data_IF_283996288012
#
_entry.id   IF_283996288012
#
_cell.length_a   1.000
_cell.length_b   1.000
_cell.length_c   1.000
_cell.angle_alpha   90.00
_cell.angle_beta   90.00
_cell.angle_gamma   90.00
#
_symmetry.space_group_name_H-M   'P 1'
#
loop_
_entity.id
_entity.type
_entity.pdbx_description
1 polymer ?
#
# COMPACT_ATOMS: atom_id res chain seq x y z
N UNK A 1 -3.94 7.97 -8.17
CA UNK A 1 -3.40 7.43 -6.37
C UNK A 1 -4.85 7.52 -5.88
N UNK A 2 -4.80 6.30 -5.52
CA UNK A 2 -7.18 6.05 -5.45
C UNK A 2 -6.06 5.40 -3.18
N UNK A 3 -6.77 5.49 -2.33
CA UNK A 3 -6.73 4.66 -1.19
C UNK A 3 -7.83 3.31 -1.74
N UNK A 4 -7.53 2.32 -1.00
CA UNK A 4 -8.30 0.93 -1.28
C UNK A 4 -7.95 0.73 -0.17
N UNK A 5 -9.43 -0.02 0.26
CA UNK A 5 -10.02 -0.97 1.37
C UNK A 5 -9.68 -2.41 1.47
N UNK A 6 -9.68 -3.26 2.17
CA UNK A 6 -9.56 -5.04 1.82
C UNK A 6 -11.20 -5.07 1.87
N UNK A 7 -11.96 -5.58 0.87
CA UNK A 7 -13.00 -6.05 1.01
C UNK A 7 -13.39 -7.03 0.59
N UNK A 8 -14.15 -7.50 1.46
CA UNK A 8 -14.87 -9.46 0.74
C UNK A 8 -16.43 -9.39 0.12
N UNK A 9 -16.62 -10.34 -0.34
CA UNK A 9 -18.36 -10.38 -0.68
C UNK A 9 -19.50 -10.89 0.72
N UNK A 10 -18.47 -11.33 1.06
CA UNK A 10 -19.07 -12.21 2.49
C UNK A 10 -19.23 -10.22 3.64
N UNK A 11 -18.61 -9.30 3.26
CA UNK A 11 -18.58 -8.41 4.07
C UNK A 11 -19.98 -7.08 3.92
N UNK A 12 -20.34 -7.75 2.87
CA UNK A 12 -21.51 -6.85 2.32
C UNK A 12 -21.70 -5.44 1.63
N UNK A 13 -22.79 -4.73 1.41
CA UNK A 13 -22.27 -3.18 0.98
C UNK A 13 -22.80 -2.02 1.73
N UNK A 14 -23.14 -2.51 2.88
CA UNK A 14 -23.47 -1.71 3.81
C UNK A 14 -24.99 -1.56 4.03
N UNK A 15 -25.59 -2.05 3.20
CA UNK A 15 -27.08 -1.69 3.63
C UNK A 15 -27.86 -2.46 4.73
N UNK A 16 -27.25 -3.52 5.53
CA UNK A 16 -27.76 -4.31 6.89
C UNK A 16 -26.78 -3.72 7.41
N UNK A 17 -27.06 -3.42 8.75
CA UNK A 17 -26.58 -3.66 10.13
C UNK A 17 -25.32 -4.21 10.12
N UNK A 18 -25.26 -5.62 10.04
CA UNK A 18 -24.22 -5.99 10.29
C UNK A 18 -23.18 -5.94 8.93
N UNK A 19 -23.73 -5.89 7.63
CA UNK A 19 -22.49 -5.33 6.98
C UNK A 19 -22.55 -3.82 7.32
N UNK A 20 -23.18 -2.94 8.11
CA UNK A 20 -22.45 -1.52 7.66
C UNK A 20 -21.38 -2.22 8.91
N UNK A 21 -21.51 -2.68 10.13
CA UNK A 21 -20.81 -2.82 11.63
C UNK A 21 -19.37 -3.61 10.51
N UNK A 22 -19.46 -4.29 9.45
CA UNK A 22 -18.03 -5.04 9.10
C UNK A 22 -16.99 -3.75 8.34
N UNK A 23 -18.19 -2.97 7.36
CA UNK A 23 -17.63 -1.92 6.69
C UNK A 23 -16.69 -0.45 7.89
N UNK A 24 -17.39 -0.95 8.68
CA UNK A 24 -17.32 0.14 9.94
C UNK A 24 -15.36 0.17 10.09
N UNK A 25 -15.49 -1.13 10.59
CA UNK A 25 -14.63 -2.08 11.28
C UNK A 25 -13.58 -1.77 10.67
N UNK A 26 -13.57 -2.42 8.92
CA UNK A 26 -12.56 -2.15 7.93
C UNK A 26 -12.13 -0.32 7.70
N UNK A 27 -13.06 0.29 7.58
CA UNK A 27 -12.69 1.76 8.24
C UNK A 27 -11.86 2.01 9.04
N UNK A 28 -11.57 1.57 10.24
CA UNK A 28 -11.30 2.06 11.45
C UNK A 28 -10.12 0.94 11.68
N UNK A 29 -10.09 -0.24 10.66
CA UNK A 29 -8.36 -0.68 10.87
C UNK A 29 -7.25 -0.07 10.25
N UNK A 30 -6.73 0.27 11.30
CA UNK A 30 -5.47 1.32 10.85
C UNK A 30 -4.86 1.00 10.02
N UNK A 31 -4.26 -0.46 9.78
CA UNK A 31 -3.29 -1.60 8.89
C UNK A 31 -4.33 -1.52 7.42
N UNK A 32 -5.21 -0.99 7.46
CA UNK A 32 -5.97 -1.52 6.55
C UNK A 32 -5.59 -0.69 4.68
N UNK A 33 -5.58 0.71 4.93
CA UNK A 33 -5.47 1.15 3.59
C UNK A 33 -4.48 1.39 2.84
N UNK A 34 -4.29 0.60 1.72
CA UNK A 34 -3.59 0.87 0.84
C UNK A 34 -3.46 2.22 -0.05
N UNK A 35 -2.41 2.37 -1.11
CA UNK A 35 -2.19 3.05 -2.20
C UNK A 35 -2.01 2.64 -3.53
N UNK A 36 -3.18 2.67 -4.20
CA UNK A 36 -3.11 2.29 -5.44
C UNK A 36 -2.03 3.18 -6.53
N UNK A 37 -1.41 2.89 -6.86
CA UNK A 37 -1.09 3.83 -7.73
C UNK A 37 -0.33 3.13 -8.64
N UNK A 38 -1.22 3.86 -10.21
CA UNK A 38 -0.60 3.56 -11.35
C UNK A 38 0.56 4.62 -12.05
N UNK A 39 1.75 3.74 -12.57
CA UNK A 39 2.78 4.30 -13.12
C UNK A 39 2.57 4.60 -14.44
N UNK A 40 3.07 5.63 -15.25
CA UNK A 40 2.75 6.16 -16.12
C UNK A 40 3.78 5.07 -17.27
N UNK A 41 3.03 4.03 -18.06
CA UNK A 41 3.55 3.12 -19.41
C UNK A 41 4.92 3.62 -19.74
N UNK A 42 5.51 4.97 -19.65
CA UNK A 42 7.01 5.85 -20.11
C UNK A 42 7.90 5.37 -19.14
N UNK A 43 7.54 5.30 -17.90
CA UNK A 43 8.35 4.89 -16.56
C UNK A 43 8.93 4.03 -16.04
N UNK A 44 8.05 2.87 -16.89
CA UNK A 44 7.90 1.33 -16.20
C UNK A 44 9.32 0.96 -16.40
N UNK A 45 10.46 1.50 -17.87
CA UNK A 45 11.35 1.23 -17.18
C UNK A 45 12.66 1.31 -16.27
N UNK A 46 11.85 2.65 -15.41
CA UNK A 46 13.09 3.10 -13.91
C UNK A 46 12.08 2.36 -13.34
N UNK A 47 11.12 1.56 -12.84
CA UNK A 47 11.09 0.80 -11.81
C UNK A 47 11.61 -0.56 -11.35
N UNK A 48 12.07 -0.18 -9.82
CA UNK A 48 13.33 -1.22 -9.60
C UNK A 48 12.16 -2.03 -8.55
N UNK A 49 11.82 -3.43 -8.50
CA UNK A 49 11.16 -4.13 -7.92
C UNK A 49 12.27 -4.86 -6.96
N UNK A 50 11.12 -5.14 -5.28
CA UNK A 50 12.03 -5.73 -4.57
C UNK A 50 12.41 -6.91 -4.92
N UNK A 51 13.35 -7.59 -3.85
CA UNK A 51 13.79 -8.79 -4.00
C UNK A 51 12.65 -9.42 -3.32
N UNK A 52 11.97 -11.03 -3.96
CA UNK A 52 10.89 -11.75 -3.31
C UNK A 52 9.90 -10.67 -3.67
N UNK A 53 9.33 -10.07 -4.04
CA UNK A 53 8.14 -9.27 -4.40
C UNK A 53 7.69 -8.87 -6.08
N UNK A 54 8.89 -9.61 -6.98
CA UNK A 54 9.22 -8.88 -8.21
C UNK A 54 7.81 -8.88 -8.90
N UNK A 55 6.48 -10.24 -8.74
CA UNK A 55 5.11 -10.01 -8.90
C UNK A 55 4.69 -9.94 -8.18
N UNK A 56 4.26 -8.84 -7.48
CA UNK A 56 3.57 -8.04 -6.52
C UNK A 56 2.62 -6.68 -7.25
N UNK A 57 3.16 -6.41 -8.63
CA UNK A 57 2.20 -5.74 -9.38
C UNK A 57 1.58 -5.95 -10.65
N UNK A 58 0.69 -5.48 -11.14
CA UNK A 58 -0.07 -6.32 -12.29
C UNK A 58 -0.29 -4.84 -12.65
N UNK A 59 0.44 -5.50 -14.19
CA UNK A 59 0.72 -4.44 -15.33
C UNK A 59 1.58 -2.82 -14.55
N UNK A 60 0.86 -1.83 -14.72
CA UNK A 60 1.34 -0.62 -14.49
C UNK A 60 0.55 -0.26 -12.94
N UNK A 61 0.04 -1.37 -12.11
CA UNK A 61 -0.23 -1.01 -10.69
C UNK A 61 0.07 -1.24 -9.51
N UNK A 62 0.34 -0.32 -8.92
CA UNK A 62 1.26 -0.63 -7.73
C UNK A 62 0.82 -0.10 -6.44
N UNK A 63 0.72 -1.21 -5.27
CA UNK A 63 -0.53 -1.39 -4.12
C UNK A 63 0.61 -1.61 -2.86
N UNK A 64 0.65 0.04 -2.34
CA UNK A 64 1.83 0.17 -0.99
C UNK A 64 1.24 0.55 0.32
N UNK A 65 0.98 0.27 1.12
CA UNK A 65 0.48 0.34 2.54
C UNK A 65 0.69 1.99 2.64
N UNK A 66 -0.59 2.63 2.99
CA UNK A 66 -0.79 3.73 3.45
C UNK A 66 0.22 4.60 4.73
N UNK A 67 0.21 3.43 5.62
CA UNK A 67 0.81 3.26 7.15
C UNK A 67 2.51 3.60 6.97
N UNK A 68 2.48 4.85 7.17
CA UNK A 68 4.21 4.94 7.06
C UNK A 68 4.93 3.85 8.34
N UNK A 69 6.15 3.48 7.14
CA UNK A 69 7.18 2.58 8.21
C UNK A 69 7.75 3.20 9.58
N UNK A 70 7.42 4.63 9.72
CA UNK A 70 8.42 5.24 10.55
C UNK A 70 7.31 4.89 12.17
N UNK A 71 6.22 5.91 12.28
CA UNK A 71 5.56 6.15 13.45
C UNK A 71 4.08 6.34 12.65
N UNK A 72 3.73 5.30 11.72
CA UNK A 72 2.26 4.99 11.66
C UNK A 72 1.53 5.96 11.04
N UNK A 73 1.98 7.58 10.50
CA UNK A 73 0.99 8.06 10.10
C UNK A 73 0.76 7.88 9.04
N UNK A 74 -0.59 8.19 8.06
CA UNK A 74 -0.75 7.71 7.12
C UNK A 74 -0.02 8.70 6.16
N UNK A 75 1.02 8.16 5.31
CA UNK A 75 1.25 8.74 3.95
C UNK A 75 0.17 9.55 2.80
N UNK A 76 -0.47 9.71 3.31
CA UNK A 76 -1.79 10.34 2.02
C UNK A 76 -1.04 11.36 1.07
N UNK A 77 -0.13 11.94 1.32
CA UNK A 77 0.40 12.97 0.02
C UNK A 77 1.26 12.24 -1.11
N UNK A 78 0.70 12.49 -2.20
CA UNK A 78 2.13 12.04 -3.51
C UNK A 78 1.94 12.85 -4.56
N UNK A 79 2.94 12.71 -4.68
CA UNK A 79 3.84 13.74 -6.16
C UNK A 79 3.94 12.95 -7.26
N UNK A 80 2.81 13.34 -8.14
CA UNK A 80 2.61 12.27 -9.08
C UNK A 80 3.60 12.40 -10.20
N UNK A 81 4.26 13.77 -10.17
CA UNK A 81 5.34 13.76 -11.59
C UNK A 81 6.58 12.97 -11.04
N UNK A 82 7.10 13.46 -9.53
CA UNK A 82 8.29 12.29 -9.17
C UNK A 82 7.98 10.95 -8.59
N UNK A 83 6.77 10.61 -8.43
CA UNK A 83 6.18 9.58 -7.88
C UNK A 83 6.64 9.22 -6.53
N UNK A 84 6.86 10.47 -5.73
CA UNK A 84 7.16 10.47 -4.58
C UNK A 84 5.49 10.42 -3.74
N UNK A 85 5.83 9.39 -2.10
CA UNK A 85 4.60 9.19 -1.61
C UNK A 85 5.44 10.09 -0.10
N UNK A 86 5.17 10.74 -0.10
CA UNK A 86 5.19 11.86 1.38
C UNK A 86 4.31 11.62 2.54
N UNK A 87 4.80 11.37 3.67
CA UNK A 87 4.56 11.71 5.41
C UNK A 87 4.14 12.82 5.83
N UNK A 88 3.11 13.18 5.86
CA UNK A 88 2.82 14.91 6.35
C UNK A 88 3.86 15.26 7.49
N UNK A 89 3.48 13.71 8.66
CA UNK A 89 3.93 14.12 10.24
C UNK A 89 5.28 14.43 10.42
N UNK A 90 6.50 13.85 9.49
CA UNK A 90 7.53 13.99 9.83
C UNK A 90 8.23 13.95 8.50
N UNK A 91 7.88 14.35 6.85
CA UNK A 91 8.51 14.20 6.20
C UNK A 91 9.32 13.16 5.38
N UNK A 92 8.83 12.34 6.21
CA UNK A 92 9.55 10.99 5.39
C UNK A 92 8.73 10.77 3.67
N UNK A 93 9.97 10.55 2.82
CA UNK A 93 9.51 10.92 1.00
C UNK A 93 10.18 8.88 0.57
N UNK A 94 9.02 8.62 0.08
CA UNK A 94 9.38 7.41 0.00
C UNK A 94 9.30 7.27 -2.03
N UNK A 95 10.28 6.45 -2.89
CA UNK A 95 10.02 6.60 -4.11
C UNK A 95 9.33 5.20 -4.86
N UNK A 96 8.15 5.63 -5.41
CA UNK A 96 7.62 4.43 -5.52
C UNK A 96 7.96 3.56 -6.91
N UNK A 97 8.79 4.39 -7.65
CA UNK A 97 10.04 3.40 -8.71
C UNK A 97 10.64 2.52 -7.63
N UNK A 98 11.36 2.80 -6.16
CA UNK A 98 12.26 1.89 -5.65
C UNK A 98 11.73 1.30 -4.76
N UNK A 99 10.49 0.59 -5.52
CA UNK A 99 9.77 -0.11 -4.21
C UNK A 99 9.31 0.51 -2.64
N UNK A 100 8.89 1.45 -2.71
CA UNK A 100 8.87 2.80 -1.96
C UNK A 100 10.10 2.78 -0.78
N UNK A 101 11.27 2.45 -1.36
CA UNK A 101 12.63 2.59 -0.35
C UNK A 101 11.93 4.51 -0.26
N UNK A 102 12.92 4.58 1.50
CA UNK A 102 12.89 6.14 1.79
C UNK A 102 13.92 6.68 1.17
N UNK A 103 13.72 7.67 0.52
CA UNK A 103 14.88 8.72 -0.03
C UNK A 103 15.09 10.24 1.25
N UNK A 104 14.32 9.87 1.93
CA UNK A 104 14.83 11.12 2.70
C UNK A 104 13.51 11.12 4.05
N UNK A 105 14.00 11.71 5.24
CA UNK A 105 12.83 11.98 6.43
C UNK A 105 13.88 10.99 7.80
N UNK A 106 12.85 10.61 8.14
CA UNK A 106 13.45 9.98 9.57
C UNK A 106 12.94 7.80 9.03
N UNK A 107 12.28 7.89 8.41
CA UNK A 107 11.56 6.22 7.90
C UNK A 107 12.97 5.57 7.40
N UNK A 108 13.39 4.54 8.31
CA UNK A 108 14.36 3.60 7.53
C UNK A 108 13.99 2.25 6.67
N UNK A 109 12.99 2.09 6.63
CA UNK A 109 11.90 1.04 5.72
C UNK A 109 11.26 1.58 4.79
N UNK A 110 11.31 0.38 3.64
CA UNK A 110 10.47 0.62 2.45
C UNK A 110 8.79 0.57 2.94
N UNK A 111 7.68 0.63 2.38
CA UNK A 111 6.42 0.60 2.60
C UNK A 111 6.08 -1.03 2.23
N UNK A 112 5.45 -1.74 2.64
CA UNK A 112 4.67 -2.86 2.42
C UNK A 112 3.93 -2.69 1.21
N UNK A 113 4.48 -3.78 0.53
CA UNK A 113 3.75 -3.87 -1.27
C UNK A 113 2.71 -5.15 -0.98
N UNK A 114 1.58 -4.73 -1.42
CA UNK A 114 0.37 -5.55 -1.85
C UNK A 114 0.32 -6.50 -2.74
N UNK A 115 0.34 -7.83 -3.02
CA UNK A 115 0.66 -8.59 -4.07
C UNK A 115 -1.22 -8.11 -4.62
N UNK A 116 -1.18 -7.83 -6.12
CA UNK A 116 -2.28 -7.91 -6.52
C UNK A 116 -2.52 -8.40 -7.65
N UNK A 117 -3.67 -8.93 -8.37
CA UNK A 117 -4.12 -9.61 -9.90
C UNK A 117 -5.26 -8.70 -10.05
N UNK A 118 -5.77 -9.06 -11.00
CA UNK A 118 -7.18 -9.11 -11.85
C UNK A 118 -7.85 -10.65 -11.68
N UNK A 119 -9.51 -10.58 -10.90
CA UNK A 119 -9.99 -11.88 -11.40
C UNK A 119 -10.68 -11.86 -12.71
N UNK A 120 -11.67 -12.74 -12.78
CA UNK A 120 -12.28 -13.58 -13.83
C UNK A 120 -13.14 -12.45 -14.51
N UNK A 121 -13.90 -11.50 -13.18
CA UNK A 121 -14.75 -10.23 -13.73
C UNK A 121 -13.74 -8.72 -14.23
N UNK A 122 -12.85 -8.87 -14.14
CA UNK A 122 -11.84 -7.88 -14.56
C UNK A 122 -11.64 -6.74 -13.14
N UNK A 123 -11.93 -7.32 -11.63
CA UNK A 123 -11.70 -6.55 -10.38
C UNK A 123 -9.92 -6.61 -10.07
N UNK A 124 -9.50 -5.52 -9.34
CA UNK A 124 -8.36 -5.89 -8.68
C UNK A 124 -8.91 -6.36 -7.64
N UNK A 125 -8.09 -7.77 -7.21
CA UNK A 125 -7.69 -8.17 -5.96
C UNK A 125 -6.45 -8.68 -4.90
N UNK A 126 -6.38 -8.61 -4.40
CA UNK A 126 -5.13 -9.19 -3.60
C UNK A 126 -4.84 -10.37 -3.74
N UNK A 127 -3.53 -10.62 -4.14
CA UNK A 127 -3.17 -12.11 -4.16
C UNK A 127 -2.66 -12.58 -3.05
N UNK A 128 -2.83 -12.72 -1.92
CA UNK A 128 -2.69 -12.99 -0.44
C UNK A 128 -1.89 -11.41 0.52
N UNK A 129 -1.69 -12.30 1.40
CA UNK A 129 -0.87 -10.31 2.67
C UNK A 129 0.60 -10.16 2.03
N UNK A 130 0.69 -8.75 3.15
CA UNK A 130 1.98 -8.59 2.83
C UNK A 130 2.95 -9.49 3.31
N UNK A 131 4.47 -9.45 2.90
CA UNK A 131 5.21 -10.27 3.43
C UNK A 131 5.69 -9.93 4.89
N UNK A 132 6.05 -8.42 4.83
CA UNK A 132 6.66 -7.69 6.32
C UNK A 132 5.36 -7.33 7.00
N UNK A 133 5.61 -7.23 8.23
CA UNK A 133 4.18 -6.76 9.11
C UNK A 133 4.36 -5.09 8.85
N UNK A 134 2.95 -4.74 8.49
CA UNK A 134 2.60 -3.47 7.94
C UNK A 134 3.11 -2.20 9.40
N UNK A 135 3.53 -0.92 9.38
CA UNK A 135 3.78 -0.04 9.79
C UNK A 135 5.09 -0.08 10.58
N UNK A 136 5.15 0.51 12.29
CA UNK A 136 6.04 0.73 12.45
C UNK A 136 6.82 -0.17 13.01
N UNK A 137 8.35 0.08 13.54
CA UNK A 137 9.03 -1.28 13.67
C UNK A 137 8.53 -1.66 15.72
N UNK A 138 8.68 -3.04 15.97
CA UNK A 138 8.77 -3.39 17.24
C UNK A 138 9.95 -4.07 17.59
N UNK A 139 9.99 -4.52 18.61
CA UNK A 139 11.37 -5.18 19.02
C UNK A 139 11.37 -6.76 18.33
N UNK A 140 10.03 -7.56 18.10
CA UNK A 140 10.23 -8.80 17.36
C UNK A 140 9.78 -8.80 15.71
N UNK A 141 10.46 -7.49 15.27
CA UNK A 141 9.90 -7.33 13.79
C UNK A 141 11.01 -8.23 12.90
N UNK A 142 11.03 -8.93 12.63
CA UNK A 142 12.11 -9.86 11.80
C UNK A 142 12.16 -8.88 10.08
N UNK A 143 13.26 -8.73 9.54
CA UNK A 143 13.81 -8.30 8.55
C UNK A 143 14.06 -9.11 7.15
N UNK A 144 13.21 -10.14 7.32
CA UNK A 144 13.79 -11.18 5.88
C UNK A 144 13.20 -10.34 4.56
#
# INVERSE_FOLDING_TARGET
METVFPWRESDGDGTTVESHHKLQEIAMGIRNPVMLIRIKPSDLGRVVKRKGQESFNFGEFFAFTKVCSHLGCPSSLYEQQSYRILCPCHQSQFDALHFAKPIFGPAARALAQLPITIDTDGYLVANGDFVEPVGPAFWERTTT
#
